data_IF_126063173777
#
_entry.id   IF_126063173777
#
_cell.length_a   1.000
_cell.length_b   1.000
_cell.length_c   1.000
_cell.angle_alpha   90.00
_cell.angle_beta   90.00
_cell.angle_gamma   90.00
#
_symmetry.space_group_name_H-M   'P 1'
#
loop_
_entity.id
_entity.type
_entity.pdbx_description
1 polymer ?
#
# COMPACT_ATOMS: atom_id res chain seq x y z
N UNK A 1 -18.35 -13.35 -3.68
CA UNK A 1 -17.83 -11.94 -4.76
C UNK A 1 -17.71 -10.81 -3.82
N UNK A 2 -18.35 -10.69 -3.04
CA UNK A 2 -18.31 -9.43 -2.17
C UNK A 2 -17.40 -9.97 -0.60
N UNK A 3 -16.37 -10.30 -0.08
CA UNK A 3 -15.86 -10.75 0.44
C UNK A 3 -14.45 -10.25 1.32
N UNK A 4 -14.37 -9.91 2.44
CA UNK A 4 -13.56 -9.16 2.91
C UNK A 4 -11.97 -10.42 2.51
N UNK A 5 -12.10 -11.40 2.56
CA UNK A 5 -10.56 -12.32 2.41
C UNK A 5 -9.74 -11.87 1.12
N UNK A 6 -10.96 -11.39 0.26
CA UNK A 6 -10.21 -10.97 -0.94
C UNK A 6 -9.56 -9.39 -0.63
N UNK A 7 -9.97 -8.57 -0.49
CA UNK A 7 -9.43 -7.24 -0.06
C UNK A 7 -8.12 -8.25 0.76
N UNK A 8 -8.07 -8.57 2.06
CA UNK A 8 -7.36 -8.77 2.71
C UNK A 8 -5.96 -9.46 2.30
N UNK A 9 -6.28 -10.48 1.11
CA UNK A 9 -5.02 -11.00 0.45
C UNK A 9 -4.69 -9.79 -0.43
N UNK A 10 -5.39 -8.78 -1.22
CA UNK A 10 -4.48 -7.81 -2.12
C UNK A 10 -3.48 -6.92 -0.47
N UNK A 11 -4.23 -6.96 0.68
CA UNK A 11 -3.47 -5.79 1.37
C UNK A 11 -2.17 -6.74 1.74
N UNK A 12 -2.39 -7.84 1.83
CA UNK A 12 -1.06 -8.79 2.58
C UNK A 12 -0.12 -8.90 1.45
N UNK A 13 -0.73 -9.23 0.28
CA UNK A 13 0.29 -9.32 -0.80
C UNK A 13 0.90 -8.26 -0.84
N UNK A 14 0.74 -6.50 -0.91
CA UNK A 14 1.13 -5.80 -1.03
C UNK A 14 2.13 -5.78 0.25
N UNK A 15 1.80 -5.59 1.66
CA UNK A 15 2.67 -5.69 2.49
C UNK A 15 3.84 -6.54 2.65
N UNK A 16 4.09 -7.45 1.90
CA UNK A 16 4.60 -8.38 1.55
C UNK A 16 5.95 -7.87 0.31
N UNK A 17 4.94 -7.30 -0.28
CA UNK A 17 5.92 -6.87 -1.69
C UNK A 17 6.83 -5.35 -1.34
N UNK A 18 8.71 -5.68 -1.02
CA UNK A 18 9.28 -4.67 -0.46
C UNK A 18 9.18 -3.92 -1.78
N UNK A 19 9.70 -4.01 -2.86
CA UNK A 19 9.80 -2.83 -4.00
C UNK A 19 7.91 -2.39 -4.93
N UNK A 20 7.49 -3.06 -3.76
CA UNK A 20 5.65 -2.76 -4.46
C UNK A 20 5.76 -3.17 -5.72
N UNK A 21 6.28 -4.10 -6.14
CA UNK A 21 6.21 -4.77 -7.43
C UNK A 21 4.50 -5.89 -7.53
N UNK A 22 4.22 -6.10 -6.52
CA UNK A 22 2.86 -6.81 -6.30
C UNK A 22 1.34 -5.61 -6.94
N UNK A 23 1.67 -4.59 -7.00
CA UNK A 23 0.85 -3.64 -7.24
C UNK A 23 0.84 -4.06 -8.61
N UNK A 24 1.81 -3.91 -9.88
CA UNK A 24 1.89 -3.94 -10.83
C UNK A 24 0.71 -5.18 -11.78
N UNK A 25 0.34 -6.24 -11.25
CA UNK A 25 -0.62 -6.79 -12.03
C UNK A 25 -1.79 -6.99 -11.47
N UNK A 26 -2.11 -6.04 -9.43
CA UNK A 26 -3.10 -5.73 -9.04
C UNK A 26 -3.52 -4.17 -9.08
N UNK A 27 -3.39 -3.96 -10.12
CA UNK A 27 -4.42 -2.27 -10.31
C UNK A 27 -4.93 -2.31 -11.30
N UNK A 28 -5.68 -1.26 -11.29
CA UNK A 28 -6.93 -0.85 -12.27
C UNK A 28 -6.24 0.12 -13.08
N UNK A 29 -6.46 0.38 -14.03
CA UNK A 29 -5.80 0.62 -15.53
C UNK A 29 -5.87 2.39 -15.06
N UNK A 30 -6.67 3.12 -14.49
CA UNK A 30 -6.53 4.07 -13.45
C UNK A 30 -5.74 4.63 -12.07
N UNK A 31 -5.18 3.30 -12.11
CA UNK A 31 -4.83 3.61 -10.21
C UNK A 31 -4.06 5.02 -10.77
N UNK A 32 -4.27 5.13 -9.61
CA UNK A 32 -3.00 6.42 -8.46
C UNK A 32 -2.69 6.12 -7.20
N UNK A 33 -1.89 6.17 -6.80
CA UNK A 33 -1.40 6.82 -5.37
C UNK A 33 -0.53 8.14 -4.96
N UNK A 34 -1.01 8.42 -3.42
CA UNK A 34 -1.12 9.58 -3.40
C UNK A 34 0.40 9.30 -2.38
N UNK A 35 1.47 10.00 -2.56
CA UNK A 35 2.63 9.63 -1.42
C UNK A 35 2.52 10.68 0.06
N UNK A 36 3.03 10.46 0.95
CA UNK A 36 3.15 11.98 1.59
C UNK A 36 3.15 13.32 1.70
N UNK A 37 4.44 13.20 0.63
CA UNK A 37 4.81 14.36 -0.05
C UNK A 37 3.52 15.03 -0.70
N UNK A 38 2.07 14.92 -0.91
CA UNK A 38 1.62 15.15 -1.95
C UNK A 38 1.78 14.66 -3.21
N UNK A 39 2.59 14.13 -3.70
CA UNK A 39 2.68 13.91 -5.22
C UNK A 39 1.84 12.93 -5.42
N UNK A 40 1.22 12.89 -6.63
CA UNK A 40 0.88 11.06 -7.05
C UNK A 40 1.60 10.79 -8.21
N UNK A 41 1.34 9.47 -8.33
CA UNK A 41 2.70 8.89 -8.56
C UNK A 41 1.42 7.19 -9.38
N UNK A 42 1.61 6.86 -10.44
CA UNK A 42 1.42 6.07 -10.67
C UNK A 42 2.18 4.73 -10.24
N UNK A 43 1.38 3.08 -10.74
CA UNK A 43 2.14 1.60 -9.79
C UNK A 43 3.31 1.60 -10.72
N UNK A 44 3.68 1.76 -11.66
CA UNK A 44 5.31 1.89 -12.71
C UNK A 44 6.03 2.90 -12.03
N UNK A 45 5.36 4.13 -11.49
CA UNK A 45 6.23 5.15 -11.12
C UNK A 45 7.05 4.42 -9.22
N UNK A 46 6.02 4.05 -8.49
CA UNK A 46 6.51 3.51 -7.41
C UNK A 46 7.24 2.57 -7.27
N UNK A 47 6.95 1.18 -8.23
CA UNK A 47 8.25 0.33 -8.12
C UNK A 47 9.45 0.96 -8.91
N UNK A 48 9.71 2.01 -9.36
CA UNK A 48 10.50 2.95 -10.76
C UNK A 48 11.22 3.38 -9.07
N UNK A 49 10.91 3.81 -8.37
CA UNK A 49 11.37 4.73 -7.42
C UNK A 49 12.68 3.47 -6.64
N UNK A 50 11.84 2.13 -6.57
CA UNK A 50 12.95 1.08 -5.67
C UNK A 50 14.38 1.22 -6.85
N UNK A 51 14.15 1.44 -8.15
CA UNK A 51 15.65 1.22 -8.70
C UNK A 51 16.21 2.55 -8.78
N UNK A 52 15.76 3.33 -7.85
CA UNK A 52 17.13 4.56 -7.85
C UNK A 52 18.40 4.49 -7.14
N UNK A 53 19.42 4.72 -7.42
CA UNK A 53 20.45 4.16 -6.68
C UNK A 53 20.55 4.37 -5.50
N UNK A 54 21.42 3.85 -4.86
CA UNK A 54 21.86 3.94 -3.34
C UNK A 54 20.28 3.56 -2.00
N UNK A 55 18.90 3.20 -2.96
CA UNK A 55 18.01 2.71 -2.38
C UNK A 55 17.71 1.54 -2.00
N UNK A 56 17.65 0.68 -0.77
CA UNK A 56 17.48 -0.59 -1.01
C UNK A 56 16.77 -0.69 -0.25
N UNK A 57 15.72 -1.83 -0.35
CA UNK A 57 14.15 -2.09 0.39
C UNK A 57 14.99 -3.22 0.82
N UNK A 58 14.32 -3.61 2.40
CA UNK A 58 14.94 -4.19 3.14
C UNK A 58 14.15 -5.06 3.73
N UNK A 59 12.83 -4.40 4.52
CA UNK A 59 11.24 -5.42 5.10
C UNK A 59 10.62 -4.43 4.42
N UNK A 60 9.33 -5.16 4.74
CA UNK A 60 7.63 -4.42 4.32
C UNK A 60 7.45 -5.37 5.70
N UNK A 61 6.24 -5.15 6.54
CA UNK A 61 5.33 -5.98 7.26
C UNK A 61 4.11 -5.11 8.03
N UNK A 62 3.10 -6.37 7.46
CA UNK A 62 2.12 -5.60 7.95
C UNK A 62 1.44 -5.45 9.42
N UNK A 63 1.21 -4.48 9.97
CA UNK A 63 1.18 -4.23 11.66
C UNK A 63 -0.29 -4.85 11.83
N UNK A 64 -1.34 -3.64 11.22
CA UNK A 64 -2.95 -3.74 11.58
C UNK A 64 -3.66 -3.33 10.16
N UNK A 65 -4.29 -4.16 9.68
CA UNK A 65 -5.70 -4.13 9.10
C UNK A 65 -6.90 -3.37 10.00
N UNK A 66 -6.80 -1.68 9.99
CA UNK A 66 -7.84 -1.43 10.74
C UNK A 66 -9.44 -1.54 10.30
N UNK A 67 -9.58 -1.23 9.30
CA UNK A 67 -10.94 -1.21 9.12
C UNK A 67 -11.12 -1.52 7.30
N UNK A 68 -12.12 -2.78 6.74
CA UNK A 68 -12.74 -2.78 5.49
C UNK A 68 -13.77 -2.62 4.93
N UNK A 69 -14.52 -1.81 4.16
CA UNK A 69 -15.76 -1.78 3.89
C UNK A 69 -15.84 -2.19 2.35
N UNK A 70 -16.89 -2.81 2.01
CA UNK A 70 -17.73 -2.94 0.58
C UNK A 70 -18.61 -3.09 0.73
N UNK A 71 -18.60 -1.95 -0.66
CA UNK A 71 -20.01 -1.36 -1.22
C UNK A 71 -19.96 -1.62 -2.55
N UNK A 72 -20.84 -2.41 -2.86
CA UNK A 72 -20.80 -3.46 -4.20
C UNK A 72 -19.46 -3.60 -4.99
N UNK A 73 -19.23 -2.95 -5.44
CA UNK A 73 -17.86 -3.61 -6.75
C UNK A 73 -16.92 -2.57 -6.10
N UNK A 74 -17.19 -1.62 -4.81
CA UNK A 74 -16.31 -0.43 -4.87
C UNK A 74 -15.98 -1.16 -2.97
N UNK A 75 -14.69 -0.56 -2.82
CA UNK A 75 -14.54 -1.09 -1.39
C UNK A 75 -13.16 -0.43 -0.55
N UNK A 76 -13.03 0.16 0.55
CA UNK A 76 -12.31 0.79 0.90
C UNK A 76 -11.75 0.04 2.61
N UNK A 77 -9.67 0.04 2.61
CA UNK A 77 -9.51 -0.25 3.66
C UNK A 77 -8.69 0.99 3.95
N UNK A 78 -8.25 0.92 5.83
CA UNK A 78 -7.29 1.46 6.31
C UNK A 78 -6.03 0.79 6.88
N UNK A 79 -4.94 0.42 6.62
CA UNK A 79 -4.09 -0.62 7.29
C UNK A 79 -2.74 0.30 7.49
N UNK A 80 -1.97 -0.26 8.01
CA UNK A 80 -1.14 0.17 8.81
C UNK A 80 0.40 -0.58 8.50
N UNK A 81 1.98 -0.49 7.50
CA UNK A 81 2.80 -1.29 7.72
C UNK A 81 3.95 -0.71 8.04
N UNK A 82 4.84 -1.80 8.70
CA UNK A 82 6.23 -1.41 8.95
C UNK A 82 7.01 -1.32 8.09
N UNK A 83 7.63 -0.16 7.61
CA UNK A 83 8.99 -0.50 6.14
C UNK A 83 10.08 -0.19 6.74
N UNK A 84 11.23 -0.73 6.16
CA UNK A 84 12.53 -0.80 6.61
C UNK A 84 12.75 -0.72 5.47
N UNK A 85 13.71 0.46 4.95
CA UNK A 85 14.99 0.97 3.97
C UNK A 85 15.94 1.57 3.94
N UNK A 86 17.06 1.60 3.36
CA UNK A 86 18.09 2.21 3.62
C UNK A 86 18.28 3.13 2.12
N UNK A 87 18.56 4.30 2.36
CA UNK A 87 18.97 5.12 1.49
C UNK A 87 20.42 5.88 1.41
N UNK A 88 21.12 5.90 0.76
CA UNK A 88 22.91 6.21 0.88
C UNK A 88 23.36 5.84 2.50
N UNK A 89 23.17 4.47 3.15
CA UNK A 89 23.65 3.73 3.85
C UNK A 89 22.69 3.67 5.26
N UNK A 90 22.00 5.19 5.14
CA UNK A 90 20.92 5.45 6.49
C UNK A 90 19.93 4.79 5.82
N UNK A 91 19.36 4.20 7.18
CA UNK A 91 18.08 3.26 7.37
C UNK A 91 17.14 3.80 8.50
N UNK A 92 15.64 3.93 7.28
CA UNK A 92 14.92 4.18 7.90
C UNK A 92 13.71 3.62 8.21
N UNK A 93 13.14 3.14 9.30
CA UNK A 93 12.21 2.82 9.52
C UNK A 93 10.87 3.36 9.88
N UNK A 94 9.57 3.88 8.99
CA UNK A 94 8.35 3.97 8.70
C UNK A 94 7.57 3.11 8.86
N UNK A 95 6.32 3.70 10.32
CA UNK A 95 4.97 2.77 10.73
C UNK A 95 4.20 3.83 9.55
N UNK A 96 3.43 3.52 8.80
CA UNK A 96 2.93 4.23 7.71
C UNK A 96 1.52 3.40 7.40
N UNK A 97 0.58 4.82 7.42
CA UNK A 97 -0.86 4.10 7.71
C UNK A 97 -1.37 4.64 6.24
N UNK A 98 -2.11 3.55 5.27
CA UNK A 98 -2.34 3.39 4.02
C UNK A 98 -3.76 3.30 4.13
N UNK A 99 -4.37 4.67 3.19
CA UNK A 99 -5.79 4.35 2.80
C UNK A 99 -5.83 3.97 1.36
N UNK A 100 -6.93 2.74 1.11
CA UNK A 100 -7.15 2.39 -0.20
C UNK A 100 -8.36 2.34 -0.83
N UNK A 101 -8.50 2.58 -1.74
CA UNK A 101 -9.96 1.76 -2.63
C UNK A 101 -9.55 1.24 -3.79
N UNK A 102 -10.91 0.13 -3.23
CA UNK A 102 -10.64 -1.11 -4.64
C UNK A 102 -11.51 -1.23 -5.39
N UNK A 103 -11.36 -2.09 -6.01
CA UNK A 103 -12.79 -2.19 -7.25
C UNK A 103 -12.60 -3.56 -7.82
N UNK A 104 -14.42 -3.84 -7.85
CA UNK A 104 -14.00 -5.10 -8.50
C UNK A 104 -14.91 -5.08 -10.32
N UNK A 105 -13.23 -5.56 -11.25
CA UNK A 105 -14.08 -5.73 -12.52
C UNK A 105 -13.11 -6.98 -12.77
N UNK A 106 -13.78 -7.47 -13.91
CA UNK A 106 -13.24 -8.73 -14.29
C UNK A 106 -13.27 -9.73 -13.30
N UNK A 107 -13.81 -10.28 -12.72
CA UNK A 107 -14.08 -11.23 -11.83
C UNK A 107 -13.26 -11.41 -10.73
N UNK A 108 -12.23 -9.75 -10.41
CA UNK A 108 -11.39 -9.80 -9.57
C UNK A 108 -11.32 -8.38 -8.44
N UNK A 109 -10.72 -8.42 -7.34
CA UNK A 109 -10.49 -6.89 -6.99
C UNK A 109 -9.20 -6.14 -7.40
N UNK A 110 -9.11 -5.28 -7.20
CA UNK A 110 -8.02 -4.32 -7.71
C UNK A 110 -7.82 -2.94 -6.68
N UNK A 111 -6.71 -2.73 -6.51
CA UNK A 111 -6.25 -1.56 -6.05
C UNK A 111 -6.38 -0.40 -6.95
N UNK A 112 -7.25 0.51 -6.88
CA UNK A 112 -7.72 1.57 -7.45
C UNK A 112 -7.24 2.83 -7.55
N UNK A 113 -6.68 3.43 -5.96
CA UNK A 113 -6.57 4.03 -5.39
C UNK A 113 -5.61 3.74 -4.21
N UNK A 114 -4.66 4.63 -3.44
CA UNK A 114 -3.50 4.81 -2.08
C UNK A 114 -3.24 5.78 -2.53
N UNK A 115 -3.54 6.10 -0.87
CA UNK A 115 -2.68 7.39 0.09
C UNK A 115 -1.71 6.58 0.71
N UNK A 116 -0.58 7.27 0.97
CA UNK A 116 0.40 7.03 2.45
C UNK A 116 0.27 7.73 3.21
N UNK A 117 0.11 7.84 4.42
CA UNK A 117 0.28 8.60 5.78
C UNK A 117 2.11 8.99 5.72
N UNK A 118 2.20 10.20 6.40
CA UNK A 118 3.70 10.10 6.67
C UNK A 118 4.02 9.18 7.42
N UNK A 119 4.85 8.54 8.05
CA UNK A 119 5.31 7.68 8.33
C UNK A 119 5.65 7.35 10.11
N UNK A 120 5.23 8.32 10.98
CA UNK A 120 4.70 8.30 12.12
C UNK A 120 4.05 8.01 13.09
N UNK A 121 3.15 6.55 12.60
CA UNK A 121 1.81 6.32 13.60
C UNK A 121 2.34 6.73 14.56
N UNK A 122 1.42 6.62 15.39
CA UNK A 122 1.36 6.71 16.96
C UNK A 122 0.47 5.45 17.39
N UNK A 123 0.91 4.50 17.99
CA UNK A 123 -0.39 2.92 18.04
C UNK A 123 -0.85 3.22 19.29
N UNK A 124 -0.24 3.68 20.02
CA UNK A 124 -0.69 4.31 21.19
C UNK A 124 -2.75 4.85 20.96
N UNK A 125 -2.59 5.47 20.08
CA UNK A 125 -4.01 5.65 19.77
C UNK A 125 -4.90 4.68 19.15
N UNK A 126 -4.49 3.65 18.87
CA UNK A 126 -5.25 3.29 18.21
C UNK A 126 -6.67 2.06 19.42
N UNK A 127 -6.99 2.49 19.93
CA UNK A 127 -7.82 1.98 20.79
C UNK A 127 -9.44 3.15 20.54
#
# INVERSE_FOLDING_TARGET
MSNTKSIEDLIEGYANSEDSSFLIPNVTQDFLAVRPSGNPISAKGLVGMFNIKDLVAESSALVKTHKIEIFGDIAYAVFTLNEIFSYKGNQNKDLSTYTCIFKYENDTWKFSWMQRSQGTTDMKTWE
#
